data_IF_288126450584
#
_entry.id   IF_288126450584
#
_cell.length_a   1.000
_cell.length_b   1.000
_cell.length_c   1.000
_cell.angle_alpha   90.00
_cell.angle_beta   90.00
_cell.angle_gamma   90.00
#
_symmetry.space_group_name_H-M   'P 1'
#
loop_
_entity.id
_entity.type
_entity.pdbx_description
1 polymer ?
#
# COMPACT_ATOMS: atom_id res chain seq x y z
N UNK A 1 11.19 0.53 -2.42
CA UNK A 1 12.51 1.50 -2.48
C UNK A 1 13.10 2.49 -1.91
N UNK A 2 12.25 3.26 -1.10
CA UNK A 2 12.94 4.20 -0.20
C UNK A 2 14.08 3.99 0.40
N UNK A 3 13.59 2.45 1.17
CA UNK A 3 14.60 1.76 1.95
C UNK A 3 16.23 1.23 1.42
N UNK A 4 16.26 1.65 0.26
CA UNK A 4 17.17 1.62 -0.83
C UNK A 4 18.29 2.62 -1.11
N UNK A 5 17.43 3.67 -1.56
CA UNK A 5 18.14 5.21 -2.16
C UNK A 5 18.53 5.82 -0.93
N UNK A 6 18.14 6.26 0.18
CA UNK A 6 18.49 6.74 1.50
C UNK A 6 19.73 6.10 1.72
N UNK A 7 20.20 4.60 1.86
CA UNK A 7 21.30 3.82 2.46
C UNK A 7 22.37 4.59 1.13
N UNK A 8 21.64 3.84 0.03
CA UNK A 8 22.65 3.83 -0.91
C UNK A 8 23.62 5.27 -0.94
N UNK A 9 22.87 6.64 -1.03
CA UNK A 9 23.29 8.06 -0.50
C UNK A 9 24.35 8.15 0.38
N UNK A 10 23.97 7.20 1.49
CA UNK A 10 24.92 7.49 2.56
C UNK A 10 26.21 6.67 2.50
N UNK A 11 25.95 5.23 2.01
CA UNK A 11 27.18 4.78 1.25
C UNK A 11 27.99 5.72 -0.04
N UNK A 12 27.51 5.90 -0.90
CA UNK A 12 28.40 6.41 -1.82
C UNK A 12 28.75 7.60 -1.40
N UNK A 13 27.92 8.53 -0.64
CA UNK A 13 27.94 10.10 -0.46
C UNK A 13 27.66 11.37 -2.00
N UNK A 14 26.80 10.41 -2.74
CA UNK A 14 27.14 10.75 -4.27
C UNK A 14 25.19 10.42 -4.63
N UNK A 15 24.98 11.50 -5.11
CA UNK A 15 23.68 11.12 -5.18
C UNK A 15 22.90 10.88 -6.70
N UNK A 16 23.58 10.79 -7.57
CA UNK A 16 23.97 10.16 -9.09
C UNK A 16 24.29 8.84 -8.81
N UNK A 17 25.20 8.47 -8.07
CA UNK A 17 25.35 6.96 -7.85
C UNK A 17 24.32 6.32 -7.06
N UNK A 18 23.60 6.94 -5.92
CA UNK A 18 22.44 6.50 -5.52
C UNK A 18 21.27 6.60 -6.13
N UNK A 19 20.80 7.60 -7.16
CA UNK A 19 19.89 7.01 -8.12
C UNK A 19 20.38 6.06 -9.23
N UNK A 20 21.70 5.71 -9.13
CA UNK A 20 21.65 4.31 -10.06
C UNK A 20 21.39 2.92 -9.63
N UNK A 21 21.68 3.02 -8.31
CA UNK A 21 21.44 1.98 -7.38
C UNK A 21 20.19 1.26 -7.19
N UNK A 22 19.50 3.02 -7.03
CA UNK A 22 18.03 2.69 -6.91
C UNK A 22 17.17 2.25 -8.25
N UNK A 23 17.82 2.68 -9.46
CA UNK A 23 17.41 2.03 -10.76
C UNK A 23 17.50 0.25 -11.01
N UNK A 24 18.82 0.23 -10.53
CA UNK A 24 19.17 -1.25 -10.42
C UNK A 24 18.12 -1.87 -9.60
N UNK A 25 18.04 -1.72 -8.91
CA UNK A 25 17.29 -2.48 -7.69
C UNK A 25 15.69 -2.10 -7.92
N UNK A 26 15.05 -1.51 -8.22
CA UNK A 26 14.28 -1.29 -9.16
C UNK A 26 13.95 -2.79 -10.46
N UNK A 27 14.91 -2.53 -10.99
CA UNK A 27 15.09 -3.39 -12.55
C UNK A 27 14.91 -4.86 -11.78
N UNK A 28 15.79 -5.37 -10.90
CA UNK A 28 15.52 -6.55 -9.70
C UNK A 28 14.54 -6.96 -9.52
N UNK A 29 13.61 -5.95 -8.88
CA UNK A 29 12.71 -6.17 -7.45
C UNK A 29 11.18 -6.76 -9.17
N UNK A 30 11.63 -5.72 -10.16
CA UNK A 30 10.60 -6.24 -11.21
C UNK A 30 10.61 -7.48 -11.76
N UNK A 31 11.83 -8.16 -11.87
CA UNK A 31 12.06 -9.49 -12.36
C UNK A 31 12.10 -10.09 -11.48
N UNK A 32 12.33 -10.26 -10.16
CA UNK A 32 12.12 -10.81 -9.09
C UNK A 32 10.54 -11.46 -8.96
N UNK A 33 9.61 -9.78 -8.95
CA UNK A 33 8.31 -10.02 -8.81
C UNK A 33 7.73 -10.58 -9.81
N UNK A 34 7.80 -10.65 -11.10
CA UNK A 34 7.72 -11.33 -12.15
C UNK A 34 8.19 -13.16 -12.56
N UNK A 35 9.08 -13.51 -11.53
CA UNK A 35 9.67 -14.56 -10.74
C UNK A 35 8.38 -15.45 -9.88
N UNK A 36 8.34 -14.55 -8.79
CA UNK A 36 7.13 -14.79 -7.58
C UNK A 36 5.52 -14.78 -8.30
N UNK A 37 5.23 -14.89 -9.45
CA UNK A 37 3.81 -14.10 -10.34
C UNK A 37 3.80 -15.77 -10.74
N UNK A 38 4.90 -16.99 -10.75
CA UNK A 38 3.97 -18.49 -11.18
C UNK A 38 3.28 -18.62 -10.22
N UNK A 39 3.67 -18.51 -8.75
CA UNK A 39 3.01 -19.02 -7.56
C UNK A 39 1.65 -18.14 -7.25
N UNK A 40 1.63 -16.57 -7.83
CA UNK A 40 0.58 -16.05 -7.14
C UNK A 40 -0.69 -16.33 -6.76
N UNK A 41 -1.11 -17.20 -8.34
CA UNK A 41 -2.61 -17.85 -7.86
C UNK A 41 -2.75 -18.45 -6.68
N UNK A 42 -1.56 -19.53 -6.66
CA UNK A 42 -1.69 -20.52 -5.58
C UNK A 42 -1.84 -19.96 -4.15
N UNK A 43 -0.92 -18.80 -4.04
CA UNK A 43 -0.75 -18.09 -2.76
C UNK A 43 -2.33 -17.29 -2.27
N UNK A 44 -3.00 -16.68 -3.35
CA UNK A 44 -4.18 -16.19 -3.30
C UNK A 44 -5.22 -16.92 -2.98
N UNK A 45 -5.51 -17.89 -3.91
CA UNK A 45 -6.01 -19.41 -3.13
C UNK A 45 -6.25 -19.81 -1.14
N UNK A 46 -5.01 -19.68 -1.39
CA UNK A 46 -4.65 -20.34 0.10
C UNK A 46 -4.73 -19.17 1.41
N UNK A 47 -4.81 -18.28 0.64
CA UNK A 47 -5.37 -16.91 1.81
C UNK A 47 -6.97 -16.73 1.91
N UNK A 48 -7.27 -16.56 3.17
CA UNK A 48 -8.95 -16.20 2.92
C UNK A 48 -9.09 -14.62 2.53
N UNK A 49 -10.46 -14.44 2.14
CA UNK A 49 -10.45 -12.97 1.34
C UNK A 49 -10.52 -11.62 2.20
N UNK A 50 -10.99 -12.36 3.33
CA UNK A 50 -11.24 -10.99 4.65
C UNK A 50 -9.98 -10.78 4.99
N UNK A 51 -8.64 -11.57 5.36
CA UNK A 51 -7.60 -11.39 5.51
C UNK A 51 -6.57 -10.55 4.66
N UNK A 52 -6.78 -10.80 3.49
CA UNK A 52 -6.25 -9.91 2.19
C UNK A 52 -6.92 -8.43 2.33
N UNK A 53 -8.16 -8.32 2.17
CA UNK A 53 -8.78 -6.90 2.14
C UNK A 53 -8.79 -6.47 3.63
N UNK A 54 -8.94 -7.05 4.48
CA UNK A 54 -8.20 -7.03 6.03
C UNK A 54 -6.91 -5.89 6.52
N UNK A 55 -5.89 -6.44 5.60
CA UNK A 55 -4.14 -5.84 5.36
C UNK A 55 -4.78 -4.27 4.57
N UNK A 56 -5.73 -4.50 3.46
CA UNK A 56 -5.74 -3.50 2.62
C UNK A 56 -6.41 -2.51 3.79
N UNK A 57 -7.30 -2.69 4.37
CA UNK A 57 -8.38 -1.93 5.21
C UNK A 57 -7.11 -1.08 6.40
N UNK A 58 -6.23 -1.78 6.67
CA UNK A 58 -5.17 -1.23 7.49
C UNK A 58 -4.37 -0.11 7.15
N UNK A 59 -3.76 -0.22 5.73
CA UNK A 59 -2.97 0.53 4.90
C UNK A 59 -3.66 2.10 4.43
N UNK A 60 -5.19 1.28 4.10
CA UNK A 60 -6.48 2.17 3.56
C UNK A 60 -6.68 3.17 5.09
N UNK A 61 -6.36 2.72 6.03
CA UNK A 61 -7.20 3.87 7.36
C UNK A 61 -5.67 4.57 7.87
N UNK A 62 -4.66 3.75 7.75
CA UNK A 62 -3.71 4.84 8.31
C UNK A 62 -2.67 5.67 7.42
N UNK A 63 -2.14 5.01 5.96
CA UNK A 63 -1.44 6.04 4.98
C UNK A 63 -2.45 6.49 4.16
N UNK A 64 -3.25 6.09 4.13
CA UNK A 64 -4.31 6.74 3.00
C UNK A 64 -5.36 7.95 3.97
N UNK A 65 -6.52 7.13 4.42
CA UNK A 65 -7.30 8.06 4.85
C UNK A 65 -7.23 8.56 5.86
N UNK A 66 -6.53 8.11 7.18
CA UNK A 66 -5.93 8.63 7.96
C UNK A 66 -4.87 10.04 8.17
N UNK A 67 -3.97 9.49 7.66
CA UNK A 67 -2.92 10.95 6.86
C UNK A 67 -3.35 11.92 6.13
N UNK A 68 -4.37 11.60 5.06
CA UNK A 68 -4.62 12.32 4.61
C UNK A 68 -5.86 13.63 4.89
N UNK A 69 -6.58 12.74 5.71
CA UNK A 69 -7.05 13.77 6.70
C UNK A 69 -6.80 14.92 7.74
N UNK A 70 -5.22 14.06 7.89
CA UNK A 70 -4.45 14.83 9.24
C UNK A 70 -4.12 16.26 7.73
N UNK A 71 -3.37 15.55 6.92
CA UNK A 71 -3.16 16.91 5.88
C UNK A 71 -4.16 18.21 5.02
N UNK A 72 -5.79 17.51 5.57
CA UNK A 72 -6.32 18.04 5.08
C UNK A 72 -7.01 19.32 6.46
N UNK A 73 -6.47 18.90 7.37
CA UNK A 73 -6.92 19.89 8.72
C UNK A 73 -5.67 20.29 9.01
N UNK A 74 -4.45 20.72 8.39
CA UNK A 74 -3.72 21.47 8.44
C UNK A 74 -3.46 22.99 8.14
N UNK A 75 -4.68 22.91 7.18
CA UNK A 75 -5.53 24.25 6.79
C UNK A 75 -6.91 24.06 6.81
N UNK A 76 -7.19 24.08 8.17
CA UNK A 76 -8.92 23.87 8.66
C UNK A 76 -10.04 24.15 7.96
N UNK A 77 -9.69 25.62 7.67
CA UNK A 77 -10.87 26.48 6.62
C UNK A 77 -11.48 26.12 4.87
N UNK A 78 -9.83 25.46 4.49
CA UNK A 78 -9.67 25.42 3.04
C UNK A 78 -10.03 23.77 3.03
N UNK A 79 -9.31 22.52 4.68
CA UNK A 79 -10.07 21.72 4.25
C UNK A 79 -11.08 21.08 4.71
N UNK A 80 -11.48 21.53 5.70
CA UNK A 80 -13.13 21.37 5.78
C UNK A 80 -14.38 21.53 4.90
N UNK A 81 -13.95 22.77 4.12
CA UNK A 81 -15.18 23.08 3.19
C UNK A 81 -14.25 21.89 1.85
N UNK A 82 -13.32 21.55 1.36
CA UNK A 82 -13.28 20.68 0.42
C UNK A 82 -13.82 19.16 0.95
N UNK A 83 -13.61 18.71 2.20
CA UNK A 83 -14.35 17.81 2.85
C UNK A 83 -15.81 17.40 2.95
N UNK A 84 -16.12 18.63 3.17
CA UNK A 84 -17.66 18.89 3.08
C UNK A 84 -18.25 18.76 1.42
N UNK A 85 -17.45 19.41 0.91
CA UNK A 85 -17.95 18.98 -0.71
C UNK A 85 -17.58 17.60 -1.11
N UNK A 86 -16.59 17.04 -0.82
CA UNK A 86 -16.30 15.40 -1.04
C UNK A 86 -17.60 14.61 -0.59
N UNK A 87 -17.62 14.96 0.64
CA UNK A 87 -18.76 14.34 1.04
C UNK A 87 -20.28 14.06 0.83
N UNK A 88 -20.53 15.61 0.15
CA UNK A 88 -21.87 15.81 -0.34
C UNK A 88 -21.60 14.91 -1.45
N UNK A 89 -20.44 15.26 -2.24
CA UNK A 89 -20.53 14.87 -4.21
C UNK A 89 -20.20 13.45 -4.61
N UNK A 90 -19.52 12.84 -3.16
CA UNK A 90 -18.81 11.68 -3.80
C UNK A 90 -19.52 10.47 -2.40
N UNK A 91 -19.67 10.62 -1.45
CA UNK A 91 -20.85 10.27 -0.38
C UNK A 91 -22.00 9.69 -0.84
N UNK A 92 -22.49 10.95 -0.18
CA UNK A 92 -24.11 10.92 -0.83
C UNK A 92 -24.22 11.22 -2.44
N UNK A 93 -23.33 11.22 -3.14
CA UNK A 93 -23.63 11.55 -4.81
C UNK A 93 -24.43 12.48 -5.32
N UNK A 94 -23.94 13.40 -4.65
CA UNK A 94 -25.26 14.82 -4.77
C UNK A 94 -24.38 15.65 -6.12
N UNK A 95 -24.90 15.75 -6.98
CA UNK A 95 -24.68 16.80 -7.88
C UNK A 95 -23.89 18.32 -7.36
N UNK A 96 -22.51 18.53 -7.43
CA UNK A 96 -22.39 20.30 -7.56
C UNK A 96 -23.08 20.94 -8.67
N UNK A 97 -23.05 22.37 -8.62
CA UNK A 97 -23.60 23.17 -8.91
C UNK A 97 -22.68 23.02 -10.20
N UNK A 98 -23.58 23.24 -11.66
CA UNK A 98 -23.34 23.44 -12.76
C UNK A 98 -22.95 22.17 -13.32
N UNK A 99 -23.11 21.02 -12.67
CA UNK A 99 -22.86 19.42 -13.36
C UNK A 99 -21.45 19.26 -13.09
N UNK A 100 -20.51 19.80 -12.30
CA UNK A 100 -19.17 19.23 -12.57
C UNK A 100 -18.93 17.96 -11.72
N UNK A 101 -17.98 17.24 -12.24
CA UNK A 101 -17.22 16.54 -10.93
C UNK A 101 -17.00 16.88 -9.52
N UNK A 102 -17.29 16.00 -8.40
CA UNK A 102 -16.88 16.64 -7.02
C UNK A 102 -15.80 16.55 -6.80
N UNK A 103 -14.85 15.99 -7.15
CA UNK A 103 -13.44 16.27 -7.16
C UNK A 103 -13.02 17.30 -7.74
N UNK A 104 -13.19 18.05 -9.16
CA UNK A 104 -13.06 19.21 -9.56
C UNK A 104 -13.71 20.34 -9.62
N UNK A 105 -15.16 20.27 -9.05
CA UNK A 105 -15.18 21.48 -8.11
C UNK A 105 -14.74 21.45 -7.10
N UNK A 106 -14.37 20.80 -6.29
CA UNK A 106 -13.78 21.19 -4.75
C UNK A 106 -12.29 21.42 -5.46
N UNK A 107 -11.44 20.49 -6.49
CA UNK A 107 -10.19 21.31 -6.26
C UNK A 107 -10.56 22.60 -7.09
N UNK A 108 -10.90 23.75 -7.69
CA UNK A 108 -11.21 24.82 -8.25
C UNK A 108 -11.59 25.74 -7.01
N UNK A 109 -12.29 25.14 -6.11
CA UNK A 109 -13.36 25.99 -5.07
C UNK A 109 -11.89 26.18 -3.92
N UNK A 110 -11.90 25.07 -3.69
CA UNK A 110 -10.26 24.54 -2.68
C UNK A 110 -9.40 25.81 -3.04
N UNK A 111 -8.22 25.28 -4.19
CA UNK A 111 -8.03 26.17 -4.78
C UNK A 111 -8.00 27.73 -4.54
N UNK A 112 -8.95 28.29 -4.95
CA UNK A 112 -8.93 29.55 -5.08
C UNK A 112 -8.85 30.00 -3.73
N UNK A 113 -9.95 29.44 -2.99
CA UNK A 113 -9.97 29.57 -0.94
C UNK A 113 -8.85 29.95 -1.15
N UNK A 114 -7.56 29.37 -0.90
CA UNK A 114 -6.62 28.82 -0.50
C UNK A 114 -5.63 30.41 -0.80
N UNK A 115 -5.96 30.65 -2.38
CA UNK A 115 -4.89 32.08 -2.78
C UNK A 115 -5.84 32.97 -1.95
N UNK A 116 -7.07 33.12 -2.16
CA UNK A 116 -7.52 34.28 -1.43
C UNK A 116 -7.17 34.70 0.20
N UNK A 117 -7.29 33.62 0.69
CA UNK A 117 -7.04 33.95 1.96
C UNK A 117 -5.29 33.74 2.75
N UNK A 118 -4.52 34.10 1.28
CA UNK A 118 -2.95 33.83 1.68
C UNK A 118 -2.29 32.93 2.20
N UNK A 119 -2.97 31.71 2.16
CA UNK A 119 -2.80 30.33 2.81
C UNK A 119 -1.89 29.35 1.44
N UNK A 120 -1.86 29.70 0.44
CA UNK A 120 -1.25 29.62 -1.05
C UNK A 120 -0.08 30.63 -1.14
N UNK A 121 1.20 30.26 -1.47
CA UNK A 121 2.36 31.33 -1.57
C UNK A 121 2.05 32.06 -2.95
N UNK A 122 1.70 33.22 -3.41
CA UNK A 122 1.74 34.12 -4.53
C UNK A 122 2.93 33.65 -5.42
N UNK A 123 4.07 33.84 -4.53
CA UNK A 123 5.29 33.32 -5.29
C UNK A 123 5.75 32.62 -6.03
N UNK A 124 4.83 30.83 -5.57
CA UNK A 124 4.85 30.05 -6.18
C UNK A 124 4.19 29.64 -7.52
N UNK A 125 2.98 30.52 -7.24
CA UNK A 125 2.68 30.66 -9.10
C UNK A 125 3.13 30.78 -10.19
N UNK A 126 4.66 32.01 -10.15
CA UNK A 126 4.73 32.16 -10.91
C UNK A 126 6.30 30.80 -11.46
N UNK A 127 6.67 30.45 -10.42
CA UNK A 127 7.44 29.42 -10.16
C UNK A 127 6.63 27.85 -11.11
N UNK A 128 5.42 28.14 -10.65
CA UNK A 128 4.49 26.73 -11.48
C UNK A 128 5.56 26.71 -12.71
N UNK A 129 5.31 27.60 -13.42
CA UNK A 129 5.52 27.44 -14.83
C UNK A 129 6.37 27.14 -15.05
N UNK A 130 7.88 27.69 -14.43
CA UNK A 130 9.27 26.94 -14.57
C UNK A 130 9.56 25.40 -15.03
N UNK A 131 8.50 24.55 -14.25
CA UNK A 131 8.04 23.25 -14.52
C UNK A 131 7.76 22.35 -15.74
N UNK A 132 7.07 23.82 -16.77
CA UNK A 132 6.12 23.04 -17.46
C UNK A 132 7.78 23.15 -19.15
N UNK A 133 7.85 21.88 -19.61
CA UNK A 133 9.13 21.86 -21.02
C UNK A 133 8.56 20.86 -21.31
N UNK A 134 9.09 20.07 -22.58
CA UNK A 134 9.32 18.86 -23.32
C UNK A 134 10.57 17.76 -22.59
N UNK A 135 10.03 16.78 -22.00
CA UNK A 135 11.19 16.17 -20.89
C UNK A 135 10.45 14.45 -21.41
N UNK A 136 11.37 14.58 -23.12
CA UNK A 136 10.82 12.99 -23.75
C UNK A 136 11.15 11.56 -22.73
N UNK A 137 10.87 10.28 -22.84
CA UNK A 137 11.25 9.31 -22.01
C UNK A 137 11.97 8.69 -23.20
N UNK A 138 13.27 9.10 -22.57
CA UNK A 138 14.91 8.20 -23.45
C UNK A 138 15.25 7.24 -22.01
N UNK A 139 15.53 6.21 -22.94
CA UNK A 139 15.96 4.80 -22.09
C UNK A 139 17.33 5.32 -21.56
N UNK A 140 17.94 4.72 -20.87
CA UNK A 140 19.28 5.31 -20.00
C UNK A 140 20.22 3.70 -19.44
N UNK A 141 21.41 3.79 -19.37
CA UNK A 141 22.42 2.76 -18.84
C UNK A 141 22.38 2.92 -16.94
N UNK A 142 21.50 3.49 -16.36
CA UNK A 142 21.38 3.91 -14.97
C UNK A 142 21.33 2.47 -14.18
N UNK A 143 20.35 1.63 -15.05
CA UNK A 143 20.16 0.66 -14.61
C UNK A 143 21.36 -0.95 -14.30
N UNK A 144 21.75 -0.73 -15.49
CA UNK A 144 23.59 -1.35 -15.95
C UNK A 144 24.86 -1.01 -15.03
N UNK A 145 24.64 0.73 -14.83
CA UNK A 145 25.80 0.54 -14.30
C UNK A 145 25.19 0.67 -12.89
N UNK A 146 24.09 0.73 -12.54
CA UNK A 146 23.87 0.71 -10.79
C UNK A 146 23.64 -0.99 -10.40
N UNK A 147 23.75 -1.83 -11.34
CA UNK A 147 23.87 -3.44 -11.43
C UNK A 147 25.16 -3.62 -10.57
N UNK A 148 26.00 -2.71 -11.62
CA UNK A 148 27.59 -2.98 -11.23
C UNK A 148 27.66 -2.87 -9.58
N UNK A 149 27.45 -1.97 -9.21
CA UNK A 149 27.75 -1.13 -8.40
C UNK A 149 26.72 -2.02 -7.14
N UNK A 150 25.87 -2.67 -7.12
CA UNK A 150 25.00 -3.27 -6.38
C UNK A 150 25.49 -4.79 -6.24
N UNK A 151 25.85 -5.11 -7.22
CA UNK A 151 26.83 -6.60 -7.30
C UNK A 151 28.28 -6.52 -6.39
N UNK A 152 28.91 -5.27 -6.42
CA UNK A 152 30.17 -5.36 -6.15
C UNK A 152 30.31 -4.73 -4.62
N UNK A 153 30.15 -3.57 -4.54
CA UNK A 153 30.22 -2.47 -3.41
C UNK A 153 29.09 -2.68 -2.37
N UNK A 154 27.47 -2.51 -2.92
CA UNK A 154 26.58 -2.32 -2.35
C UNK A 154 25.83 -4.00 -2.11
N UNK A 155 26.44 -5.06 -2.08
CA UNK A 155 25.73 -6.17 -2.07
C UNK A 155 25.00 -6.49 -0.92
N UNK A 156 25.25 -5.78 0.24
CA UNK A 156 24.01 -5.51 1.35
C UNK A 156 22.78 -5.51 1.31
N UNK A 157 22.71 -4.31 0.02
CA UNK A 157 21.26 -3.60 -0.05
C UNK A 157 20.78 -5.03 -1.00
N UNK A 158 21.27 -5.93 -1.11
CA UNK A 158 20.23 -6.60 -1.95
C UNK A 158 19.60 -7.81 -1.05
N UNK A 159 19.84 -7.92 0.68
CA UNK A 159 19.02 -8.41 1.24
C UNK A 159 18.20 -7.69 1.75
N UNK A 160 17.42 -6.00 1.89
CA UNK A 160 17.09 -5.29 1.58
C UNK A 160 15.87 -5.05 0.34
N UNK A 161 16.39 -5.34 -0.83
CA UNK A 161 15.32 -5.55 -1.88
C UNK A 161 14.39 -6.71 -1.88
N UNK A 162 14.82 -8.07 -1.54
CA UNK A 162 14.25 -9.11 -1.33
C UNK A 162 13.11 -8.59 -0.36
N UNK A 163 13.17 -8.54 1.02
CA UNK A 163 11.87 -8.52 1.47
C UNK A 163 10.82 -7.06 1.38
N UNK A 164 11.40 -6.09 0.55
CA UNK A 164 10.60 -4.77 0.08
C UNK A 164 9.81 -6.00 -1.59
N UNK A 165 10.34 -6.40 -2.33
CA UNK A 165 9.85 -6.80 -3.66
C UNK A 165 8.47 -8.22 -3.31
N UNK A 166 8.97 -9.11 -2.07
CA UNK A 166 7.89 -9.66 -1.98
C UNK A 166 6.83 -9.14 -0.99
N UNK A 167 6.97 -7.91 -0.21
CA UNK A 167 5.85 -7.28 -0.12
C UNK A 167 5.04 -6.55 -0.82
N UNK A 168 5.88 -5.92 -2.10
CA UNK A 168 5.14 -5.29 -3.29
C UNK A 168 4.18 -6.52 -4.07
N UNK A 169 4.77 -7.96 -4.44
CA UNK A 169 4.07 -8.77 -4.78
C UNK A 169 2.69 -9.25 -4.17
N UNK A 170 2.74 -8.86 -2.70
CA UNK A 170 1.50 -9.51 -1.88
C UNK A 170 0.86 -8.17 -1.78
N UNK A 171 1.43 -6.76 -2.38
CA UNK A 171 0.61 -5.79 -2.29
C UNK A 171 -0.48 -5.99 -3.15
N UNK A 172 0.10 -6.28 -4.53
CA UNK A 172 0.04 -6.98 -5.64
C UNK A 172 -1.48 -7.69 -5.79
N UNK A 173 -1.18 -8.70 -5.10
CA UNK A 173 -2.30 -9.81 -4.87
C UNK A 173 -3.63 -9.30 -4.19
N UNK A 174 -3.01 -7.89 -2.89
CA UNK A 174 -4.13 -7.73 -2.36
C UNK A 174 -5.21 -6.41 -3.12
N UNK A 175 -4.35 -6.00 -3.81
CA UNK A 175 -4.98 -4.90 -4.85
C UNK A 175 -5.93 -5.83 -5.51
N UNK A 176 -5.64 -6.92 -6.39
CA UNK A 176 -6.67 -7.60 -7.03
C UNK A 176 -7.80 -8.19 -6.38
N UNK A 177 -7.45 -8.95 -5.46
CA UNK A 177 -8.16 -9.09 -4.30
C UNK A 177 -9.59 -7.98 -4.00
N UNK A 178 -9.38 -6.95 -3.82
CA UNK A 178 -10.09 -5.63 -3.72
C UNK A 178 -10.28 -4.96 -4.98
N UNK A 179 -10.44 -5.71 -6.28
CA UNK A 179 -10.56 -5.32 -7.58
C UNK A 179 -11.80 -6.65 -7.82
N UNK A 180 -11.27 -7.89 -7.63
CA UNK A 180 -12.60 -8.91 -7.39
C UNK A 180 -13.50 -8.35 -6.56
N UNK A 181 -13.54 -7.83 -5.15
CA UNK A 181 -14.41 -7.19 -4.50
C UNK A 181 -15.43 -5.86 -4.40
N UNK A 182 -14.77 -5.05 -5.68
CA UNK A 182 -15.22 -4.60 -6.48
C UNK A 182 -15.95 -4.53 -7.43
N UNK A 183 -16.13 -5.90 -8.35
CA UNK A 183 -16.72 -6.30 -9.34
C UNK A 183 -15.73 -6.68 -10.75
N UNK A 184 -14.76 -6.89 -10.45
CA UNK A 184 -13.84 -6.85 -11.10
C UNK A 184 -12.91 -7.82 -10.99
N UNK A 185 -12.71 -8.70 -11.71
CA UNK A 185 -11.73 -10.46 -11.70
C UNK A 185 -11.06 -10.14 -12.42
N UNK A 186 -9.48 -10.81 -12.07
CA UNK A 186 -8.51 -10.54 -12.95
C UNK A 186 -7.12 -11.82 -12.08
N UNK A 187 -6.68 -12.50 -12.73
CA UNK A 187 -5.54 -13.12 -12.71
C UNK A 187 -4.81 -12.37 -11.60
N UNK A 188 -4.35 -13.07 -10.56
CA UNK A 188 -2.89 -12.02 -9.79
C UNK A 188 -1.70 -13.01 -10.28
N UNK A 189 -1.31 -14.33 -11.19
CA UNK A 189 -0.44 -14.61 -11.56
C UNK A 189 0.21 -13.24 -12.74
N UNK A 190 -1.00 -12.85 -13.71
CA UNK A 190 -0.95 -12.16 -14.87
C UNK A 190 -0.67 -10.50 -14.35
N UNK A 191 -1.36 -10.40 -13.28
CA UNK A 191 -1.34 -9.00 -12.79
C UNK A 191 -0.13 -8.62 -12.03
N UNK A 192 0.94 -9.81 -11.31
CA UNK A 192 2.26 -9.70 -10.53
C UNK A 192 3.16 -9.50 -12.05
N UNK A 193 2.99 -10.47 -13.00
CA UNK A 193 3.83 -10.61 -13.84
C UNK A 193 3.76 -9.50 -14.97
N UNK A 194 2.78 -8.56 -15.22
CA UNK A 194 2.76 -7.28 -15.73
C UNK A 194 3.43 -6.10 -14.79
N UNK A 195 3.12 -6.30 -13.64
CA UNK A 195 3.65 -5.48 -12.72
C UNK A 195 5.01 -5.70 -12.71
N UNK A 196 5.68 -6.76 -12.53
CA UNK A 196 7.13 -6.90 -12.02
C UNK A 196 7.76 -6.60 -13.80
N UNK A 197 7.15 -6.92 -14.75
CA UNK A 197 8.19 -6.69 -16.21
C UNK A 197 7.61 -4.96 -16.07
N UNK A 198 6.67 -4.42 -15.82
CA UNK A 198 6.68 -2.65 -16.00
C UNK A 198 7.43 -2.30 -15.22
N UNK A 199 7.47 -2.64 -13.88
CA UNK A 199 8.90 -2.29 -13.16
C UNK A 199 10.07 -2.32 -13.55
N UNK A 200 10.58 -3.38 -14.30
CA UNK A 200 11.51 -3.45 -14.59
C UNK A 200 12.03 -2.56 -16.25
N UNK A 201 10.73 -2.42 -16.73
CA UNK A 201 10.88 -1.71 -18.27
C UNK A 201 11.18 -0.46 -18.07
N UNK A 202 10.01 -0.17 -16.58
CA UNK A 202 10.44 2.03 -16.41
C UNK A 202 11.60 1.92 -15.89
N UNK A 203 12.47 0.89 -15.11
CA UNK A 203 13.80 1.11 -14.58
C UNK A 203 14.83 1.17 -15.78
N UNK A 204 14.28 0.55 -17.32
CA UNK A 204 15.09 0.99 -18.23
C UNK A 204 15.37 2.41 -18.84
N UNK A 205 14.30 3.30 -18.63
CA UNK A 205 13.87 4.79 -18.28
C UNK A 205 14.21 5.51 -17.46
N UNK A 206 15.43 5.01 -16.14
CA UNK A 206 15.53 5.59 -15.18
C UNK A 206 14.56 5.51 -13.78
N UNK A 207 13.57 4.76 -13.69
CA UNK A 207 12.31 4.41 -12.89
C UNK A 207 12.84 4.10 -11.49
N UNK A 208 12.46 4.67 -10.63
CA UNK A 208 13.21 4.34 -9.13
C UNK A 208 12.15 3.81 -8.20
N UNK A 209 10.92 3.86 -8.67
CA UNK A 209 9.82 3.44 -8.18
C UNK A 209 9.39 1.83 -8.78
N UNK A 210 9.27 0.47 -8.11
CA UNK A 210 8.56 -0.33 -8.60
C UNK A 210 6.77 0.48 -8.40
N UNK A 211 5.98 -0.26 -9.70
CA UNK A 211 4.85 -0.59 -10.10
C UNK A 211 4.21 -1.25 -9.12
N UNK A 212 3.13 -0.82 -8.89
CA UNK A 212 1.54 -2.40 -7.99
C UNK A 212 0.52 -1.61 -9.22
N UNK A 213 -0.58 -2.78 -8.59
CA UNK A 213 -1.99 -2.70 -9.15
C UNK A 213 -2.71 -1.11 -7.95
N UNK A 214 -3.14 -0.45 -8.72
CA UNK A 214 -3.30 0.72 -8.37
C UNK A 214 -4.68 0.66 -7.43
N UNK A 215 -4.28 0.65 -6.39
CA UNK A 215 -5.69 0.01 -5.05
C UNK A 215 -6.52 1.24 -5.33
N UNK A 216 -6.08 2.57 -5.40
CA UNK A 216 -7.32 3.77 -5.14
C UNK A 216 -8.83 3.55 -6.60
N UNK A 217 -8.20 2.61 -7.31
CA UNK A 217 -9.55 1.73 -8.14
C UNK A 217 -10.53 2.03 -7.58
N UNK A 218 -10.17 1.30 -6.27
CA UNK A 218 -11.35 1.27 -5.72
C UNK A 218 -12.65 2.13 -5.70
N UNK A 219 -12.04 3.63 -4.96
CA UNK A 219 -13.09 4.60 -4.99
C UNK A 219 -13.48 4.98 -6.75
N UNK A 220 -12.56 5.05 -7.24
CA UNK A 220 -13.29 4.77 -8.60
C UNK A 220 -14.06 4.13 -9.55
N UNK A 221 -14.37 2.76 -8.76
CA UNK A 221 -15.36 2.17 -8.92
C UNK A 221 -16.66 2.14 -8.97
N UNK A 222 -16.53 3.02 -7.11
CA UNK A 222 -17.63 4.04 -6.69
C UNK A 222 -18.62 4.81 -7.42
N UNK A 223 -17.17 5.18 -8.40
CA UNK A 223 -18.08 6.20 -9.22
C UNK A 223 -18.35 5.28 -10.85
N UNK A 224 -18.06 4.21 -10.79
CA UNK A 224 -18.80 3.78 -12.19
C UNK A 224 -17.64 3.82 -13.00
N UNK A 225 -16.37 3.76 -12.96
CA UNK A 225 -14.97 3.82 -13.49
C UNK A 225 -15.40 2.34 -14.50
N UNK A 226 -15.06 2.28 -15.53
CA UNK A 226 -14.66 0.97 -16.34
C UNK A 226 -13.44 0.61 -17.00
N UNK A 227 -13.00 -0.12 -17.58
CA UNK A 227 -11.09 -0.28 -18.63
C UNK A 227 -11.39 1.41 -19.74
N UNK A 228 -11.97 1.71 -19.83
CA UNK A 228 -11.79 2.64 -20.52
C UNK A 228 -10.88 4.43 -19.27
N UNK A 229 -11.43 4.36 -18.61
CA UNK A 229 -10.61 4.83 -17.31
C UNK A 229 -9.32 4.31 -17.33
N UNK A 230 -8.55 3.48 -16.76
CA UNK A 230 -7.54 3.06 -16.59
C UNK A 230 -6.75 3.37 -17.74
N UNK A 231 -7.29 2.92 -19.08
CA UNK A 231 -6.09 3.48 -20.33
C UNK A 231 -6.08 5.27 -20.14
N UNK A 232 -7.61 6.01 -19.97
CA UNK A 232 -6.98 7.35 -20.02
C UNK A 232 -6.10 7.63 -19.73
N UNK A 233 -6.28 7.26 -17.98
CA UNK A 233 -5.17 7.64 -17.06
C UNK A 233 -3.97 7.17 -17.37
N UNK A 234 -3.70 6.33 -17.90
CA UNK A 234 -1.99 6.36 -18.67
C UNK A 234 -1.78 7.22 -19.56
N UNK A 235 -2.58 7.29 -20.83
CA UNK A 235 -2.03 8.28 -21.58
C UNK A 235 -2.33 9.82 -20.66
N UNK A 236 -3.17 10.41 -20.28
CA UNK A 236 -3.02 11.20 -19.49
C UNK A 236 -1.59 11.35 -19.06
N UNK A 237 -1.35 11.08 -17.80
CA UNK A 237 0.10 10.75 -16.90
C UNK A 237 1.10 10.69 -17.57
N UNK A 238 1.06 10.42 -18.74
CA UNK A 238 2.34 9.81 -20.02
C UNK A 238 3.09 11.21 -20.60
N UNK A 239 1.95 11.74 -21.05
CA UNK A 239 1.76 13.08 -21.62
C UNK A 239 1.41 14.16 -20.30
N UNK A 240 1.19 14.39 -18.80
CA UNK A 240 1.55 14.65 -18.35
C UNK A 240 2.72 15.04 -17.91
N UNK A 241 3.64 14.00 -17.70
CA UNK A 241 4.87 13.63 -16.68
C UNK A 241 6.12 14.00 -18.65
N UNK A 242 5.60 13.69 -19.27
CA UNK A 242 6.32 14.95 -20.70
C UNK A 242 6.27 16.45 -20.43
N UNK A 243 5.43 16.68 -20.19
CA UNK A 243 5.32 18.07 -20.10
C UNK A 243 5.57 18.87 -18.85
N UNK A 244 5.60 18.00 -17.94
CA UNK A 244 5.90 18.89 -16.37
C UNK A 244 4.85 18.93 -15.91
N UNK A 245 3.67 19.23 -16.62
CA UNK A 245 2.46 19.29 -15.87
C UNK A 245 2.14 18.72 -14.74
N UNK A 246 2.31 17.28 -14.11
CA UNK A 246 2.41 17.01 -12.44
C UNK A 246 3.29 18.26 -11.68
N UNK A 247 4.45 18.34 -12.08
CA UNK A 247 5.17 19.44 -10.95
C UNK A 247 4.78 20.82 -11.10
N UNK A 248 4.21 21.24 -12.25
CA UNK A 248 2.97 22.86 -12.63
C UNK A 248 2.00 22.44 -11.59
N UNK A 249 0.99 21.67 -11.61
CA UNK A 249 -0.18 20.92 -10.81
C UNK A 249 0.32 21.19 -9.06
N UNK A 250 1.32 20.22 -9.20
CA UNK A 250 1.78 20.26 -7.45
C UNK A 250 2.19 21.38 -6.94
N UNK A 251 2.33 22.47 -7.36
CA UNK A 251 2.94 23.97 -7.45
C UNK A 251 1.83 24.76 -7.28
N UNK A 252 0.94 24.31 -7.54
CA UNK A 252 -0.31 25.45 -7.51
C UNK A 252 -1.12 25.07 -6.53
N UNK A 253 -1.67 23.68 -6.49
CA UNK A 253 -2.30 22.64 -5.91
C UNK A 253 -2.15 22.63 -4.27
N UNK A 254 -2.49 23.38 -3.10
CA UNK A 254 -2.04 22.67 -1.95
C UNK A 254 -2.63 21.27 -1.69
N UNK A 255 -1.87 21.16 -0.80
CA UNK A 255 -1.98 19.86 -0.54
C UNK A 255 -3.55 19.00 0.15
N UNK A 256 -3.72 20.27 1.14
CA UNK A 256 -4.83 20.85 1.84
C UNK A 256 -6.01 20.56 1.08
N UNK A 257 -6.22 20.71 -0.68
CA UNK A 257 -7.22 20.65 -1.43
C UNK A 257 -7.41 19.15 -1.97
N UNK A 258 -6.20 18.84 -2.59
CA UNK A 258 -6.23 17.26 -2.94
C UNK A 258 -6.44 16.00 -1.69
N UNK A 259 -6.04 16.71 -0.61
CA UNK A 259 -5.89 15.48 0.39
C UNK A 259 -7.71 14.55 1.14
N UNK A 260 -8.49 15.73 0.98
CA UNK A 260 -10.00 15.04 1.30
C UNK A 260 -10.35 14.00 0.30
N UNK A 261 -10.04 13.82 -1.15
CA UNK A 261 -9.92 13.21 -2.06
C UNK A 261 -9.38 11.76 -2.01
N UNK A 262 -8.41 11.99 -1.13
CA UNK A 262 -7.80 10.80 -0.93
C UNK A 262 -8.71 10.08 0.79
N UNK A 263 -8.88 11.22 1.49
CA UNK A 263 -9.73 10.96 2.37
C UNK A 263 -10.94 9.77 2.05
N UNK A 264 -11.90 10.12 1.02
CA UNK A 264 -12.60 9.74 0.08
C UNK A 264 -12.60 8.58 -0.70
N UNK A 265 -11.48 8.05 -1.17
CA UNK A 265 -10.33 6.84 -1.63
C UNK A 265 -10.45 6.05 -0.42
N UNK A 266 -9.56 6.17 0.63
CA UNK A 266 -9.52 5.34 1.39
C UNK A 266 -10.24 4.57 2.37
N UNK A 267 -11.47 5.68 3.09
CA UNK A 267 -12.49 5.61 3.45
C UNK A 267 -14.00 4.18 2.64
N UNK A 268 -13.84 4.24 1.00
CA UNK A 268 -14.43 3.39 0.46
C UNK A 268 -13.60 2.36 0.41
N UNK A 269 -12.27 2.34 0.40
CA UNK A 269 -11.23 0.90 0.12
C UNK A 269 -11.70 0.04 2.23
N UNK A 270 -12.12 0.70 3.04
CA UNK A 270 -12.56 -0.13 4.26
C UNK A 270 -14.07 -0.06 3.85
N UNK A 271 -14.67 0.34 3.83
CA UNK A 271 -16.06 -0.08 3.15
C UNK A 271 -16.34 -1.12 2.87
N UNK A 272 -15.57 -0.90 1.71
CA UNK A 272 -15.62 -2.22 1.05
C UNK A 272 -14.95 -3.70 1.46
N UNK A 273 -14.28 -3.22 2.44
CA UNK A 273 -13.36 -4.71 3.11
C UNK A 273 -14.61 -5.61 3.75
N UNK A 274 -15.01 -4.25 4.79
CA UNK A 274 -16.11 -4.95 5.32
C UNK A 274 -17.54 -5.41 4.60
N UNK A 275 -18.27 -4.66 3.59
CA UNK A 275 -18.94 -5.05 3.13
C UNK A 275 -19.22 -6.38 2.05
N UNK A 276 -17.71 -6.47 1.90
CA UNK A 276 -17.69 -7.21 0.83
C UNK A 276 -17.07 -8.85 1.65
N UNK A 277 -17.00 -8.97 2.89
CA UNK A 277 -16.79 -10.35 3.54
C UNK A 277 -18.56 -10.08 4.51
N UNK A 278 -18.86 -11.59 5.01
CA UNK A 278 -19.82 -12.21 5.77
C UNK A 278 -19.42 -11.08 6.94
N UNK A 279 -20.45 -10.92 7.99
CA UNK A 279 -20.74 -10.06 9.27
C UNK A 279 -19.33 -10.96 10.33
N UNK A 280 -19.70 -12.33 9.90
CA UNK A 280 -18.74 -13.40 10.84
C UNK A 280 -17.38 -12.86 10.74
N UNK A 281 -16.80 -12.44 9.88
CA UNK A 281 -15.52 -12.34 9.49
C UNK A 281 -15.01 -10.90 9.78
N UNK A 282 -16.14 -10.13 9.99
CA UNK A 282 -15.39 -8.66 10.58
C UNK A 282 -14.40 -8.37 11.63
N UNK A 283 -14.49 -9.42 12.39
CA UNK A 283 -13.26 -9.36 13.68
C UNK A 283 -11.94 -9.55 12.70
N UNK A 284 -12.12 -10.66 12.08
CA UNK A 284 -10.85 -11.06 11.15
C UNK A 284 -10.65 -9.91 10.19
N UNK A 285 -11.26 -9.13 9.81
CA UNK A 285 -10.86 -8.10 9.10
C UNK A 285 -9.87 -6.93 10.49
N UNK A 286 -10.80 -6.58 10.65
CA UNK A 286 -10.54 -5.55 12.19
C UNK A 286 -9.24 -6.02 12.77
N UNK A 287 -9.13 -7.44 12.99
CA UNK A 287 -7.17 -7.46 13.65
C UNK A 287 -6.20 -7.25 12.55
N UNK A 288 -6.84 -7.81 11.14
CA UNK A 288 -5.79 -7.41 10.40
C UNK A 288 -5.47 -5.93 9.66
N UNK A 289 -6.09 -5.05 10.67
CA UNK A 289 -5.69 -3.75 10.49
C UNK A 289 -5.03 -3.59 11.40
N UNK A 290 -5.04 -3.77 12.54
CA UNK A 290 -3.83 -3.60 13.29
C UNK A 290 -2.27 -3.61 13.34
N UNK A 291 -1.73 -4.29 12.43
CA UNK A 291 -0.27 -4.06 12.34
C UNK A 291 -0.02 -2.93 11.89
N UNK A 292 -1.25 -2.61 10.78
CA UNK A 292 -0.89 -1.17 9.93
C UNK A 292 -1.12 -0.34 10.95
N UNK A 293 -1.70 -0.13 11.73
CA UNK A 293 -1.83 0.91 12.88
C UNK A 293 -0.64 0.92 13.70
N UNK A 294 0.12 -0.35 14.23
CA UNK A 294 1.78 -0.31 14.70
C UNK A 294 2.44 0.11 13.74
N UNK A 295 2.61 0.00 12.37
CA UNK A 295 3.43 0.05 11.04
C UNK A 295 3.26 1.57 11.04
N UNK A 296 2.02 2.33 11.26
CA UNK A 296 2.28 4.13 10.92
C UNK A 296 2.90 4.19 12.26
N UNK A 297 2.47 4.12 13.29
CA UNK A 297 3.22 4.63 14.84
C UNK A 297 4.71 4.55 14.45
N UNK A 298 5.43 3.17 14.64
CA UNK A 298 6.68 2.95 13.98
C UNK A 298 7.06 3.94 13.11
N UNK A 299 6.70 3.91 11.89
CA UNK A 299 7.45 4.25 10.72
C UNK A 299 7.49 6.30 10.56
N UNK A 300 6.46 6.73 11.37
CA UNK A 300 6.08 7.66 11.63
C UNK A 300 7.08 8.94 12.51
N UNK A 301 7.60 7.91 13.79
CA UNK A 301 8.62 8.20 15.15
C UNK A 301 10.08 7.89 14.82
N UNK A 302 10.07 6.67 14.17
CA UNK A 302 11.66 5.70 14.04
C UNK A 302 12.57 7.20 13.66
N UNK A 303 12.21 7.69 12.71
CA UNK A 303 13.34 8.82 12.28
C UNK A 303 13.78 10.02 13.71
N UNK A 304 13.13 10.43 14.00
CA UNK A 304 13.25 11.38 15.09
C UNK A 304 12.83 11.31 17.11
N UNK A 305 12.38 10.32 17.24
CA UNK A 305 11.77 10.06 18.57
C UNK A 305 10.91 8.28 18.49
N UNK A 306 12.11 7.35 18.24
CA UNK A 306 11.65 6.23 18.71
C UNK A 306 11.55 5.68 19.87
N UNK A 307 12.41 6.44 20.62
CA UNK A 307 12.07 6.29 22.13
C UNK A 307 10.80 6.44 22.48
N UNK A 308 9.84 7.46 21.97
CA UNK A 308 8.53 8.20 22.57
C UNK A 308 7.58 6.38 22.01
N UNK A 309 7.84 5.74 21.11
CA UNK A 309 7.10 4.55 20.59
C UNK A 309 7.71 3.20 21.80
N UNK A 310 8.40 3.26 22.18
CA UNK A 310 9.41 2.03 23.10
C UNK A 310 7.85 2.57 24.47
N UNK A 311 7.96 3.83 24.60
CA UNK A 311 7.49 3.98 26.03
C UNK A 311 5.88 3.90 25.81
N UNK A 312 5.65 4.01 24.77
CA UNK A 312 4.10 3.31 24.67
C UNK A 312 3.88 2.21 24.99
N UNK A 313 4.42 1.51 24.23
CA UNK A 313 4.68 0.27 23.88
C UNK A 313 5.99 -0.81 23.31
N UNK A 314 6.84 -1.74 23.76
CA UNK A 314 7.85 -2.18 23.53
C UNK A 314 7.20 -3.22 21.72
N UNK A 315 6.14 -3.59 21.93
CA UNK A 315 5.19 -4.05 20.48
C UNK A 315 5.38 -3.58 19.55
N UNK A 316 4.94 -2.14 20.04
CA UNK A 316 4.50 -1.57 18.27
C UNK A 316 6.12 -1.29 17.30
N UNK A 317 7.23 -1.16 17.70
CA UNK A 317 8.37 -1.59 16.57
C UNK A 317 8.34 -2.82 15.88
N UNK A 318 8.22 -3.98 16.80
CA UNK A 318 8.03 -5.22 16.00
C UNK A 318 6.87 -5.66 15.49
N UNK A 319 5.97 -5.37 15.96
CA UNK A 319 4.54 -5.45 15.17
C UNK A 319 4.52 -4.41 13.45
N UNK A 320 5.13 -3.60 13.83
CA UNK A 320 5.45 -2.36 12.41
C UNK A 320 6.15 -3.31 11.53
N UNK A 321 7.27 -3.89 12.00
CA UNK A 321 8.06 -4.83 10.82
C UNK A 321 7.60 -5.68 10.07
N UNK A 322 7.42 -6.11 9.12
CA UNK A 322 6.58 -6.35 8.22
C UNK A 322 4.96 -7.16 8.48
N UNK A 323 4.67 -5.52 8.58
CA UNK A 323 3.06 -5.40 8.82
C UNK A 323 2.06 -5.99 7.95
N UNK A 324 2.48 -6.51 6.44
CA UNK A 324 1.43 -7.01 5.91
C UNK A 324 1.55 -8.28 6.02
N UNK A 325 2.65 -8.90 6.15
CA UNK A 325 2.93 -10.47 6.31
C UNK A 325 1.87 -11.03 8.00
N UNK A 326 2.35 -9.87 9.17
CA UNK A 326 1.37 -9.43 10.07
C UNK A 326 0.08 -10.07 9.84
N UNK A 327 -0.59 -8.79 9.20
CA UNK A 327 -1.82 -8.29 9.10
C UNK A 327 -2.46 -9.68 8.24
N UNK A 328 -2.18 -10.18 6.98
CA UNK A 328 -2.36 -11.09 6.74
C UNK A 328 -2.70 -12.49 7.00
N UNK A 329 -1.50 -13.11 8.38
CA UNK A 329 -1.48 -14.17 9.09
C UNK A 329 -2.47 -14.12 10.06
N UNK A 330 -2.44 -12.99 10.72
CA UNK A 330 -3.11 -12.74 11.78
C UNK A 330 -4.80 -13.39 11.31
N UNK A 331 -5.03 -12.00 10.56
CA UNK A 331 -6.35 -12.28 9.87
C UNK A 331 -6.70 -13.36 9.59
N UNK A 332 -5.85 -14.42 8.90
CA UNK A 332 -5.93 -15.70 8.34
C UNK A 332 -6.32 -16.65 9.70
N UNK A 333 -5.33 -16.74 10.52
CA UNK A 333 -5.78 -17.58 11.41
C UNK A 333 -6.82 -17.21 12.25
N UNK A 334 -7.25 -15.74 12.32
CA UNK A 334 -8.26 -15.52 12.82
C UNK A 334 -10.17 -16.48 11.85
N UNK A 335 -10.13 -15.86 10.41
CA UNK A 335 -10.95 -17.32 10.01
C UNK A 335 -10.93 -18.12 9.92
N UNK A 336 -9.48 -18.97 9.90
CA UNK A 336 -9.75 -20.39 10.02
C UNK A 336 -10.39 -20.93 11.44
N UNK A 337 -9.69 -19.98 12.21
CA UNK A 337 -10.59 -19.74 14.06
C UNK A 337 -12.35 -20.21 13.92
N UNK A 338 -12.53 -18.82 13.14
CA UNK A 338 -13.94 -18.92 13.14
C UNK A 338 -15.20 -19.91 12.22
N UNK A 339 -13.90 -20.43 11.16
CA UNK A 339 -15.00 -21.44 10.90
C UNK A 339 -14.16 -22.66 11.40
N UNK A 340 -13.71 -22.88 12.73
CA UNK A 340 -13.39 -24.07 13.42
C UNK A 340 -12.49 -24.97 12.47
N UNK A 341 -11.46 -24.39 11.19
CA UNK A 341 -10.89 -25.08 10.89
C UNK A 341 -9.19 -25.01 11.28
N UNK A 342 -9.08 -26.03 12.67
CA UNK A 342 -8.56 -25.28 13.57
C UNK A 342 -6.56 -26.02 12.81
N UNK A 343 -7.37 -26.88 12.00
CA UNK A 343 -5.55 -27.73 11.23
C UNK A 343 -5.24 -26.33 10.15
N UNK A 344 -6.20 -25.07 9.34
CA UNK A 344 -5.57 -24.39 8.39
C UNK A 344 -4.89 -23.39 9.66
N UNK A 345 -5.48 -22.86 10.89
CA UNK A 345 -4.66 -22.22 11.56
C UNK A 345 -3.72 -22.66 12.34
N UNK A 346 -3.28 -23.91 12.51
CA UNK A 346 -1.90 -24.33 12.67
C UNK A 346 -0.77 -23.77 11.65
N UNK A 347 -1.41 -24.38 10.37
CA UNK A 347 -0.03 -24.21 9.48
C UNK A 347 -0.08 -22.59 9.31
N UNK A 348 -0.73 -21.58 9.06
CA UNK A 348 -1.08 -20.53 9.41
C UNK A 348 -0.31 -19.86 10.55
N UNK A 349 0.12 -20.52 11.50
CA UNK A 349 1.04 -19.90 13.00
C UNK A 349 2.12 -20.73 13.01
N UNK A 350 2.55 -21.89 12.22
CA UNK A 350 3.82 -22.19 11.40
C UNK A 350 4.32 -21.49 10.22
N UNK A 351 3.59 -21.19 9.49
CA UNK A 351 4.10 -19.83 8.06
C UNK A 351 4.84 -18.81 8.92
N UNK A 352 3.38 -18.29 9.96
CA UNK A 352 4.39 -16.99 11.09
C UNK A 352 5.36 -17.26 11.78
N UNK A 353 5.66 -18.61 12.07
CA UNK A 353 6.71 -18.41 12.77
C UNK A 353 8.14 -18.98 11.89
N UNK A 354 7.86 -19.60 10.98
CA UNK A 354 8.77 -19.54 9.49
C UNK A 354 9.25 -18.21 9.15
N UNK A 355 8.36 -17.08 9.26
CA UNK A 355 8.74 -16.21 8.90
C UNK A 355 9.10 -14.83 9.32
N UNK A 356 8.72 -14.88 10.96
CA UNK A 356 9.84 -14.17 12.17
C UNK A 356 11.00 -14.97 12.54
N UNK A 357 11.41 -16.26 12.25
CA UNK A 357 12.63 -17.52 12.39
C UNK A 357 13.59 -16.49 11.11
N UNK A 358 12.92 -16.21 10.20
CA UNK A 358 14.23 -15.48 8.83
C UNK A 358 14.02 -13.96 8.65
N UNK A 359 13.31 -13.57 9.71
CA UNK A 359 13.04 -11.96 9.79
C UNK A 359 12.37 -11.18 8.63
N UNK A 360 11.37 -11.65 8.23
CA UNK A 360 10.21 -11.11 6.88
C UNK A 360 9.43 -10.68 7.85
N UNK A 361 8.83 -10.70 9.11
CA UNK A 361 7.91 -10.22 10.10
C UNK A 361 8.87 -9.91 11.73
N UNK A 362 8.60 -8.93 12.28
CA UNK A 362 8.71 -8.83 13.79
C UNK A 362 10.46 -8.28 13.96
N UNK A 363 11.47 -8.50 12.59
CA UNK A 363 12.70 -7.87 12.82
C UNK A 363 12.77 -7.26 11.46
N UNK A 364 13.70 -5.91 11.86
CA UNK A 364 14.33 -4.82 11.32
C UNK A 364 15.32 -5.15 10.13
N UNK A 365 15.66 -6.81 9.77
CA UNK A 365 16.58 -7.27 8.64
C UNK A 365 16.77 -8.53 8.87
N UNK A 366 16.85 -9.52 7.58
CA UNK A 366 16.80 -10.67 7.42
C UNK A 366 18.03 -11.25 8.06
N UNK A 367 17.77 -12.24 8.96
CA UNK A 367 18.49 -13.33 9.87
C UNK A 367 18.66 -14.37 9.93
N UNK A 368 19.15 -15.67 10.16
CA UNK A 368 18.71 -16.64 11.41
C UNK A 368 18.27 -16.13 12.77
N UNK A 369 17.56 -17.30 12.85
CA UNK A 369 16.46 -16.90 14.12
C UNK A 369 16.42 -15.22 14.18
N UNK A 370 15.53 -14.79 13.76
CA UNK A 370 15.66 -12.88 13.92
C UNK A 370 14.65 -12.60 14.78
N UNK A 371 13.57 -12.89 14.94
CA UNK A 371 12.45 -12.63 16.19
C UNK A 371 12.48 -13.62 16.79
N UNK A 372 13.67 -14.22 17.73
CA UNK A 372 13.27 -15.52 18.61
C UNK A 372 11.57 -15.75 19.76
N UNK A 373 11.29 -14.13 20.19
CA UNK A 373 10.19 -14.14 20.60
C UNK A 373 8.88 -14.43 19.94
N UNK A 374 8.92 -13.73 19.13
CA UNK A 374 7.81 -13.80 18.19
C UNK A 374 8.09 -15.29 17.53
N UNK A 375 8.80 -16.07 17.15
CA UNK A 375 9.16 -17.46 16.42
C UNK A 375 8.35 -18.08 17.45
N UNK A 376 8.83 -18.69 18.44
CA UNK A 376 8.43 -19.06 20.01
C UNK A 376 6.79 -18.26 20.18
N UNK A 377 6.56 -17.78 20.47
CA UNK A 377 5.04 -17.33 20.16
C UNK A 377 4.26 -18.30 19.29
N UNK A 378 4.15 -17.85 17.87
CA UNK A 378 3.63 -18.56 16.96
C UNK A 378 3.61 -19.79 17.05
N UNK A 379 5.07 -20.61 17.64
CA UNK A 379 4.86 -22.19 17.62
C UNK A 379 3.56 -22.34 19.00
N UNK A 380 3.55 -21.44 20.07
CA UNK A 380 2.80 -22.03 21.17
C UNK A 380 1.66 -21.88 20.62
N UNK A 381 1.15 -20.71 20.00
CA UNK A 381 0.11 -20.75 19.38
C UNK A 381 -0.48 -21.85 18.10
N UNK A 382 0.68 -21.89 17.32
CA UNK A 382 0.56 -23.69 16.61
C UNK A 382 0.04 -24.38 17.27
N UNK A 383 0.51 -24.60 18.43
CA UNK A 383 0.26 -25.82 19.22
C UNK A 383 -0.97 -26.07 19.89
N UNK A 384 -1.50 -24.75 19.94
CA UNK A 384 -2.60 -24.28 21.00
C UNK A 384 -3.59 -24.90 19.71
N UNK A 385 -3.67 -23.90 18.67
CA UNK A 385 -4.45 -24.43 17.49
C UNK A 385 -4.85 -26.03 17.03
N UNK A 386 -3.12 -26.55 17.05
CA UNK A 386 -2.74 -27.92 17.04
C UNK A 386 -3.97 -28.78 17.92
N UNK A 387 -4.03 -28.40 19.33
CA UNK A 387 -4.20 -29.29 20.09
C UNK A 387 -6.14 -29.60 20.20
N UNK A 388 -6.62 -28.36 19.76
CA UNK A 388 -8.30 -27.85 18.91
C UNK A 388 -8.67 -28.90 18.29
N UNK A 389 -7.84 -29.01 17.23
CA UNK A 389 -7.66 -29.48 15.54
C UNK A 389 -7.71 -31.20 16.47
N UNK A 390 -7.25 -31.94 17.43
CA UNK A 390 -6.90 -32.66 17.91
C UNK A 390 -8.03 -33.42 18.35
N UNK A 391 -8.76 -32.38 19.30
CA UNK A 391 -10.56 -32.74 20.38
C UNK A 391 -11.15 -32.63 18.51
N UNK A 392 -11.36 -32.63 17.37
CA UNK A 392 -12.12 -33.33 16.57
C UNK A 392 -13.34 -31.78 16.74
N UNK A 393 -13.56 -30.38 16.96
CA UNK A 393 -14.18 -29.38 16.97
C UNK A 393 -15.04 -29.82 16.15
N UNK A 394 -16.31 -29.48 15.73
CA UNK A 394 -17.62 -29.88 14.40
C UNK A 394 -16.91 -28.52 13.70
N UNK A 395 -16.66 -28.20 12.41
CA UNK A 395 -16.78 -26.98 11.32
C UNK A 395 -18.15 -26.19 12.01
N UNK A 396 -17.65 -24.92 11.59
CA UNK A 396 -18.48 -24.01 11.97
C UNK A 396 -19.93 -24.20 10.44
N UNK A 397 -20.95 -24.21 10.72
CA UNK A 397 -22.02 -24.20 9.63
C UNK A 397 -22.05 -23.17 8.95
N UNK A 398 -21.71 -23.76 7.35
CA UNK A 398 -21.94 -22.53 6.12
C UNK A 398 -22.82 -21.42 6.43
N UNK A 399 -23.06 -20.46 6.70
CA UNK A 399 -23.60 -19.74 6.93
C UNK A 399 -24.80 -19.03 5.35
N UNK A 400 -25.91 -19.20 5.40
CA UNK A 400 -26.67 -19.14 4.55
C UNK A 400 -26.76 -17.62 3.95
N UNK A 401 -26.19 -16.97 3.01
CA UNK A 401 -26.11 -15.93 2.37
C UNK A 401 -27.49 -15.58 2.58
N UNK A 402 -27.60 -14.66 3.68
CA UNK A 402 -29.32 -13.92 3.58
C UNK A 402 -28.93 -12.41 2.47
N UNK A 403 -29.74 -12.85 1.44
CA UNK A 403 -29.53 -11.25 0.31
C UNK A 403 -30.35 -10.32 0.56
N UNK A 404 -29.93 -9.68 2.47
CA UNK A 404 -30.64 -8.65 2.55
C UNK A 404 -29.52 -8.46 3.52
N UNK A 405 -28.38 -7.82 2.76
CA UNK A 405 -27.42 -6.72 3.60
C UNK A 405 -26.33 -5.88 2.65
#
# INVERSE_FOLDING_TARGET
LFGVLLPAKNLTGDAELAWKVAVAACFISGAIEAAISLMGNWVQRSLPRAAMLGAVAGVALTFIAGEMLFKTLEIPMIGLLVLAIMIVGLVARVSMPFRLPASLFAIIVGTALAYLVGAADSGKFADAFTHLGFYPLLPNLAWYEGLGLLFTSLLALITVILPITLYNAIETMNNVEAMSAAGDSYSVRECQAVDGLGTSLGALFGGVFPTTVYIATVGSKWMGAGRGYSLLNGAVYGLATMFGLIAFIAALIPVSVVAPILVFVGMSMIATAFNSNHARYYPAVALAMLPYFANYLMTRFNRGAPEVVEGISSAIGALGQGAMFSAILLGAMCVAVIDRQFRQATVFALVAAGMAFVGLMHAPKLAWYAAPDFFHGYLLMALFFAWYAWRGVEPAAPERVSSAD
#
